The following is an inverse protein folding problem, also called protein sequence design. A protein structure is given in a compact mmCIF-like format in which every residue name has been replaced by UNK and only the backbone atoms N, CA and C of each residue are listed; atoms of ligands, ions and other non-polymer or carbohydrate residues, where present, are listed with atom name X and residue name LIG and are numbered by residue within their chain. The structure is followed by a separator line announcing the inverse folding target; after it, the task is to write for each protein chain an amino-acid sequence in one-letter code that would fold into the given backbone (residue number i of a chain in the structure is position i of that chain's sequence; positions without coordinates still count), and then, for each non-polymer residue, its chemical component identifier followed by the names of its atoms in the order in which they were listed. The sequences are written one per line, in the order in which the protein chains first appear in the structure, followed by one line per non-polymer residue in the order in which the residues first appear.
data_IF_644915630619
#
_entry.id   IF_644915630619
#
_cell.length_a   1.000
_cell.length_b   1.000
_cell.length_c   1.000
_cell.angle_alpha   90.00
_cell.angle_beta   90.00
_cell.angle_gamma   90.00
#
_symmetry.space_group_name_H-M   'P 1'
#
loop_
_entity.id
_entity.type
_entity.pdbx_description
1 polymer ?
#
# COMPACT_ATOMS: atom_id res chain seq x y z
N UNK A 1 19.30 -17.09 46.86
CA UNK A 1 18.88 -15.85 47.40
C UNK A 1 17.47 -15.91 48.95
N UNK A 2 17.66 -15.50 49.56
CA UNK A 2 16.43 -15.64 50.46
C UNK A 2 15.45 -14.17 50.05
N UNK A 3 14.11 -14.50 49.55
CA UNK A 3 13.64 -13.92 49.26
C UNK A 3 12.55 -13.56 50.63
N UNK A 4 12.59 -13.93 51.64
CA UNK A 4 12.01 -13.91 52.98
C UNK A 4 12.06 -12.14 52.95
N UNK A 5 13.32 -12.31 53.44
CA UNK A 5 13.57 -10.71 54.24
C UNK A 5 13.06 -9.37 53.20
N UNK A 6 13.37 -9.70 51.93
CA UNK A 6 12.63 -8.74 50.64
C UNK A 6 11.00 -8.52 51.17
N UNK A 7 10.28 -10.08 51.08
CA UNK A 7 8.71 -9.52 51.14
C UNK A 7 8.34 -8.85 52.43
N UNK A 8 9.23 -9.30 53.39
CA UNK A 8 8.85 -8.59 54.91
C UNK A 8 9.14 -7.02 54.60
N UNK A 9 9.86 -6.31 54.11
CA UNK A 9 10.62 -5.11 54.06
C UNK A 9 9.41 -4.09 52.65
N UNK A 10 8.86 -5.38 52.26
CA UNK A 10 7.79 -4.54 50.82
C UNK A 10 6.55 -4.47 51.94
N UNK A 11 6.12 -5.17 52.64
CA UNK A 11 5.35 -5.35 53.31
C UNK A 11 5.13 -4.16 54.67
N UNK A 12 5.93 -3.67 54.88
CA UNK A 12 6.16 -2.06 55.68
C UNK A 12 5.77 -1.44 55.02
N UNK A 13 6.45 -1.44 53.64
CA UNK A 13 6.18 -0.09 53.14
C UNK A 13 5.36 -0.29 52.15
N UNK A 14 3.97 -0.38 52.86
CA UNK A 14 2.85 -0.96 51.08
C UNK A 14 2.59 0.01 50.02
N UNK A 15 2.50 1.61 50.88
CA UNK A 15 2.13 2.36 49.80
C UNK A 15 3.29 2.63 48.31
N UNK A 16 4.94 2.58 49.28
CA UNK A 16 5.87 3.16 47.75
C UNK A 16 6.10 1.36 47.40
N UNK A 17 5.74 0.32 48.29
CA UNK A 17 5.79 -0.84 47.05
C UNK A 17 4.72 -1.08 46.08
N UNK A 18 3.16 -0.43 46.28
CA UNK A 18 2.38 -0.41 45.66
C UNK A 18 2.39 0.53 44.57
N UNK A 19 3.22 1.55 44.75
CA UNK A 19 3.70 2.79 43.52
C UNK A 19 4.19 2.51 42.50
N UNK A 20 5.29 1.38 43.29
CA UNK A 20 6.56 0.83 41.89
C UNK A 20 5.62 -0.31 41.30
N UNK A 21 4.82 -1.10 42.02
CA UNK A 21 4.04 -2.14 40.99
C UNK A 21 3.40 -1.34 40.61
N UNK A 22 2.72 -0.62 40.68
CA UNK A 22 1.61 0.37 39.47
C UNK A 22 2.58 0.69 38.51
N UNK A 23 3.63 1.57 38.67
CA UNK A 23 4.30 2.33 37.71
C UNK A 23 4.73 1.34 36.77
N UNK A 24 5.35 0.19 36.92
CA UNK A 24 6.10 -0.94 36.33
C UNK A 24 4.61 -1.59 35.58
N UNK A 25 3.95 -2.01 36.22
CA UNK A 25 2.10 -2.39 35.52
C UNK A 25 1.67 -1.52 33.72
N UNK A 26 1.72 0.03 34.44
CA UNK A 26 1.49 0.86 33.61
C UNK A 26 2.28 1.23 32.24
N UNK A 27 3.69 1.10 32.67
CA UNK A 27 4.68 0.97 32.17
C UNK A 27 5.09 0.20 31.05
N UNK A 28 4.37 -1.34 31.55
CA UNK A 28 4.01 -2.55 30.82
C UNK A 28 3.34 -2.62 29.66
N UNK A 29 2.46 -2.13 30.19
CA UNK A 29 0.76 -2.02 29.56
C UNK A 29 1.04 -1.42 28.22
N UNK A 30 1.48 -0.15 28.55
CA UNK A 30 1.81 1.17 27.82
C UNK A 30 2.65 0.75 26.45
N UNK A 31 4.32 -0.01 27.10
CA UNK A 31 4.82 -0.76 25.89
C UNK A 31 4.69 -1.80 25.13
N UNK A 32 3.38 -2.40 25.47
CA UNK A 32 3.11 -3.31 24.84
C UNK A 32 2.17 -3.19 24.23
N UNK A 33 1.70 -2.32 23.94
CA UNK A 33 0.51 -1.67 22.94
C UNK A 33 1.14 -1.04 21.92
N UNK A 34 2.27 -0.58 22.56
CA UNK A 34 3.28 0.55 21.49
C UNK A 34 4.04 -0.42 21.06
N UNK A 35 4.22 -1.47 21.29
CA UNK A 35 5.39 -2.12 20.38
C UNK A 35 4.21 -2.91 19.46
N UNK A 36 3.28 -3.55 19.54
CA UNK A 36 2.02 -4.07 19.37
C UNK A 36 1.67 -3.06 17.68
N UNK A 37 1.13 -1.82 18.26
CA UNK A 37 1.44 -0.34 16.87
C UNK A 37 2.42 -0.75 15.62
N UNK A 38 3.74 -0.75 16.68
CA UNK A 38 4.77 -0.54 16.05
C UNK A 38 4.92 -2.12 15.00
N UNK A 39 5.04 -3.03 15.30
CA UNK A 39 4.65 -4.52 14.56
C UNK A 39 3.49 -4.18 13.21
N UNK A 40 2.66 -3.53 13.69
CA UNK A 40 1.40 -3.73 12.91
C UNK A 40 1.88 -2.30 12.01
N UNK A 41 2.10 -1.62 12.05
CA UNK A 41 2.89 -0.49 11.17
C UNK A 41 3.78 -1.18 9.89
N UNK A 42 5.30 -2.11 10.54
CA UNK A 42 5.88 -2.76 10.43
C UNK A 42 5.29 -3.46 9.30
N UNK A 43 4.63 -4.49 9.43
CA UNK A 43 3.81 -5.50 8.37
C UNK A 43 3.03 -4.83 7.14
N UNK A 44 2.40 -3.13 7.76
CA UNK A 44 2.05 -2.26 6.37
C UNK A 44 2.93 -1.96 5.77
N UNK A 45 3.44 -2.00 6.36
CA UNK A 45 5.47 -1.05 5.10
C UNK A 45 5.64 -2.19 4.38
N UNK A 46 5.87 -3.51 4.98
CA UNK A 46 6.71 -4.04 4.00
C UNK A 46 5.64 -5.29 3.25
N UNK A 47 4.63 -5.00 2.87
CA UNK A 47 3.47 -5.75 2.00
C UNK A 47 3.80 -5.64 0.65
N UNK A 48 3.73 -6.69 -0.28
CA UNK A 48 3.97 -6.43 -1.80
C UNK A 48 2.91 -5.36 -2.32
N UNK A 49 3.55 -4.74 -3.17
CA UNK A 49 2.41 -4.28 -3.84
C UNK A 49 1.76 -5.07 -4.77
N UNK A 50 1.91 -6.24 -5.55
CA UNK A 50 1.95 -7.59 -6.24
C UNK A 50 2.86 -6.62 -7.82
N UNK A 51 3.39 -5.71 -7.85
CA UNK A 51 4.38 -5.05 -8.68
C UNK A 51 5.80 -4.87 -8.41
N UNK A 52 6.58 -4.83 -9.54
CA UNK A 52 8.24 -4.82 -9.92
C UNK A 52 8.41 -3.05 -9.40
N UNK A 53 8.45 -3.28 -7.85
CA UNK A 53 8.79 -1.70 -7.41
C UNK A 53 9.83 -1.14 -7.78
N UNK A 54 11.20 -2.01 -8.22
CA UNK A 54 12.09 -1.85 -7.99
C UNK A 54 12.80 -0.87 -9.70
N UNK A 55 12.13 -1.78 -10.91
CA UNK A 55 11.90 -1.16 -12.53
C UNK A 55 11.05 -0.32 -12.63
N UNK A 56 10.11 0.13 -12.09
CA UNK A 56 9.53 0.99 -12.21
C UNK A 56 9.75 2.67 -12.50
N UNK A 57 9.12 3.38 -13.10
CA UNK A 57 8.78 4.22 -13.17
C UNK A 57 7.79 5.10 -13.28
N UNK A 58 6.88 5.99 -12.74
CA UNK A 58 5.68 6.81 -13.02
C UNK A 58 5.91 8.15 -13.25
N UNK A 59 5.15 8.35 -14.36
CA UNK A 59 5.08 9.97 -15.55
C UNK A 59 4.10 10.01 -15.28
N UNK A 60 3.18 11.11 -15.12
CA UNK A 60 1.77 11.77 -15.37
C UNK A 60 1.68 13.50 -15.88
N UNK A 61 0.83 13.04 -17.25
CA UNK A 61 0.83 14.43 -17.95
C UNK A 61 -0.56 14.78 -17.83
N UNK A 62 -1.21 15.79 -18.21
CA UNK A 62 -2.69 16.21 -17.74
C UNK A 62 -2.72 17.49 -19.07
N UNK A 63 -3.61 17.63 -19.84
CA UNK A 63 -3.38 18.22 -21.09
C UNK A 63 -4.10 19.99 -19.98
N UNK A 64 -4.22 20.74 -20.87
CA UNK A 64 -4.61 22.05 -20.73
C UNK A 64 -5.57 22.18 -22.27
N UNK A 65 -7.15 22.58 -21.63
CA UNK A 65 -8.36 22.62 -22.66
C UNK A 65 -8.70 21.55 -22.93
N UNK A 66 -9.64 21.75 -24.18
CA UNK A 66 -9.94 20.18 -24.97
C UNK A 66 -8.72 19.69 -25.66
N UNK A 67 -8.80 18.68 -25.10
CA UNK A 67 -7.91 17.20 -25.98
C UNK A 67 -8.35 17.22 -27.23
N UNK A 68 -7.88 17.68 -28.22
CA UNK A 68 -8.46 16.68 -29.48
C UNK A 68 -7.15 15.37 -29.63
N UNK A 69 -8.24 14.60 -29.85
CA UNK A 69 -7.51 13.04 -30.10
C UNK A 69 -6.20 12.76 -29.25
N UNK A 70 -6.73 12.57 -27.85
CA UNK A 70 -5.98 11.95 -26.33
C UNK A 70 -5.49 10.90 -26.90
N UNK A 71 -6.34 9.75 -27.61
CA UNK A 71 -5.92 8.25 -27.76
C UNK A 71 -4.45 8.25 -28.61
N UNK A 72 -4.23 9.54 -29.72
CA UNK A 72 -3.38 9.23 -30.71
C UNK A 72 -2.04 10.26 -29.82
N UNK A 73 -2.28 11.03 -28.77
CA UNK A 73 -1.51 11.62 -28.26
C UNK A 73 -0.54 10.66 -27.00
N UNK A 74 -1.75 9.70 -26.83
CA UNK A 74 -1.48 9.05 -25.46
C UNK A 74 -0.09 7.79 -26.79
N UNK A 75 -0.61 7.71 -27.63
CA UNK A 75 0.50 6.46 -28.45
C UNK A 75 1.66 7.09 -28.99
N UNK A 76 1.52 8.68 -28.88
CA UNK A 76 2.60 9.35 -29.74
C UNK A 76 3.72 9.19 -28.48
N UNK A 77 3.22 9.47 -27.28
CA UNK A 77 3.92 9.35 -25.35
C UNK A 77 4.57 8.21 -25.65
N UNK A 78 3.83 6.89 -25.60
CA UNK A 78 4.14 5.56 -25.39
C UNK A 78 5.31 5.24 -25.96
N UNK A 79 5.56 5.61 -27.40
CA UNK A 79 6.25 5.20 -28.45
C UNK A 79 8.15 6.38 -28.30
N UNK A 80 7.80 7.40 -27.67
CA UNK A 80 8.82 8.14 -27.23
C UNK A 80 9.43 8.19 -26.29
N UNK A 81 8.53 7.44 -25.14
CA UNK A 81 8.90 6.51 -23.58
C UNK A 81 9.87 5.58 -24.19
N UNK A 82 9.22 4.66 -24.82
CA UNK A 82 9.79 3.47 -25.10
C UNK A 82 11.00 3.26 -26.21
N UNK A 83 11.29 4.43 -26.98
CA UNK A 83 12.51 4.92 -27.64
C UNK A 83 13.76 5.04 -26.45
N UNK A 84 13.49 5.61 -25.61
CA UNK A 84 14.42 6.24 -24.25
C UNK A 84 15.61 4.70 -24.18
N UNK A 85 16.63 4.76 -23.92
CA UNK A 85 17.97 3.67 -24.54
C UNK A 85 17.67 3.04 -22.06
N UNK A 86 17.52 1.90 -22.64
CA UNK A 86 17.56 1.13 -21.62
C UNK A 86 16.14 0.83 -20.35
N UNK A 87 15.20 1.58 -21.48
CA UNK A 87 13.50 1.06 -20.99
C UNK A 87 12.93 0.12 -21.91
N UNK A 88 12.74 -0.61 -21.06
CA UNK A 88 12.13 -1.95 -21.71
C UNK A 88 10.76 -2.55 -22.12
N UNK A 89 9.51 -1.55 -21.52
CA UNK A 89 8.53 -1.26 -21.31
C UNK A 89 7.72 -0.10 -20.74
N UNK A 90 6.57 0.37 -21.87
CA UNK A 90 5.82 1.34 -21.38
C UNK A 90 4.38 1.10 -21.40
N UNK A 91 3.68 1.17 -20.34
CA UNK A 91 2.42 1.01 -20.48
C UNK A 91 1.60 2.27 -20.07
N UNK A 92 0.57 2.42 -19.87
CA UNK A 92 -0.52 3.25 -19.33
C UNK A 92 -1.75 2.47 -18.76
N UNK A 93 -2.24 3.47 -17.32
CA UNK A 93 -2.96 2.57 -16.20
C UNK A 93 -3.86 3.73 -15.75
N UNK A 94 -4.74 3.69 -15.07
CA UNK A 94 -5.69 4.70 -14.60
C UNK A 94 -4.94 4.76 -12.90
N UNK A 95 -5.05 3.61 -12.43
CA UNK A 95 -4.14 3.85 -10.85
C UNK A 95 -2.95 3.00 -10.83
N UNK A 96 -2.07 3.13 -10.04
CA UNK A 96 -1.16 2.52 -9.20
C UNK A 96 -1.47 2.41 -7.57
N UNK A 97 -0.92 0.68 -7.31
CA UNK A 97 -0.74 0.91 -5.49
C UNK A 97 0.19 1.31 -4.92
N UNK A 98 -0.96 1.76 -3.60
CA UNK A 98 -0.13 3.36 -3.25
C UNK A 98 -0.23 5.05 -3.20
N UNK A 99 -1.83 5.15 -3.29
CA UNK A 99 -2.34 6.49 -3.66
C UNK A 99 -3.10 6.91 -2.61
N UNK A 100 -3.67 8.06 -2.67
CA UNK A 100 -4.68 8.32 -1.60
C UNK A 100 -6.03 8.24 -2.00
N UNK A 101 -6.35 7.82 -3.38
CA UNK A 101 -7.37 7.63 -4.07
C UNK A 101 -7.24 6.26 -4.49
N UNK A 102 -8.59 5.58 -4.69
CA UNK A 102 -9.02 4.32 -5.56
C UNK A 102 -10.25 4.22 -6.44
N UNK A 103 -9.63 3.90 -7.69
CA UNK A 103 -11.34 3.77 -8.66
C UNK A 103 -11.93 2.38 -7.79
N UNK A 104 -13.14 2.38 -7.71
CA UNK A 104 -13.06 1.27 -6.95
C UNK A 104 -14.58 0.55 -7.83
N UNK A 105 -14.96 -1.00 -7.75
CA UNK A 105 -16.22 -1.26 -8.03
C UNK A 105 -16.82 -2.45 -7.48
N UNK A 106 -18.01 -2.48 -7.79
CA UNK A 106 -18.39 -3.66 -6.58
C UNK A 106 -18.90 -5.04 -7.62
N UNK A 107 -18.64 -6.07 -7.10
CA UNK A 107 -18.78 -7.49 -8.05
C UNK A 107 -19.94 -8.40 -7.34
N UNK A 108 -20.55 -9.06 -8.00
CA UNK A 108 -21.49 -9.92 -7.40
C UNK A 108 -21.65 -10.96 -8.11
N UNK A 109 -22.34 -12.38 -7.24
CA UNK A 109 -22.45 -13.83 -8.30
C UNK A 109 -23.45 -13.96 -9.10
N UNK A 110 -24.53 -12.59 -8.87
CA UNK A 110 -25.63 -12.78 -9.93
C UNK A 110 -26.58 -11.63 -10.00
N UNK A 111 -26.62 -11.28 -10.95
CA UNK A 111 -26.97 -10.06 -11.73
C UNK A 111 -28.03 -9.45 -10.43
N UNK A 112 -28.67 -9.56 -10.13
CA UNK A 112 -30.31 -9.36 -8.91
C UNK A 112 -29.56 -9.44 -7.09
N UNK A 113 -28.10 -9.22 -7.55
CA UNK A 113 -27.34 -9.41 -5.99
C UNK A 113 -27.62 -7.36 -5.43
N UNK A 114 -28.23 -7.73 -4.62
CA UNK A 114 -28.90 -6.65 -3.24
C UNK A 114 -27.64 -5.72 -2.95
N UNK A 115 -27.00 -7.33 -2.54
CA UNK A 115 -25.30 -6.54 -2.02
C UNK A 115 -24.33 -7.28 -2.59
N UNK A 116 -23.76 -6.42 -2.62
CA UNK A 116 -22.21 -7.19 -3.67
C UNK A 116 -21.28 -8.42 -2.84
N UNK A 117 -21.04 -9.01 -3.38
CA UNK A 117 -19.82 -9.98 -3.03
C UNK A 117 -19.04 -9.01 -2.39
N UNK A 118 -18.16 -8.68 -2.94
CA UNK A 118 -17.03 -7.59 -2.17
C UNK A 118 -17.03 -6.08 -3.45
N UNK A 119 -16.30 -5.26 -2.89
CA UNK A 119 -15.46 -4.39 -3.63
C UNK A 119 -14.26 -4.03 -3.83
N UNK A 120 -13.73 -4.28 -4.76
CA UNK A 120 -12.13 -4.13 -5.83
C UNK A 120 -11.75 -2.87 -6.14
N UNK A 121 -10.70 -2.91 -5.80
CA UNK A 121 -10.07 -1.74 -7.05
C UNK A 121 -9.57 -2.44 -8.42
N UNK A 122 -10.48 -1.22 -8.76
CA UNK A 122 -10.42 -1.34 -10.41
C UNK A 122 -9.36 -0.68 -11.28
N UNK A 123 -8.85 -2.00 -12.13
CA UNK A 123 -7.37 -1.60 -12.80
C UNK A 123 -7.99 -1.63 -14.03
N UNK A 124 -7.51 -0.25 -15.04
CA UNK A 124 -7.70 -0.21 -16.28
C UNK A 124 -6.14 0.01 -16.87
N UNK A 125 -6.35 -1.26 -18.04
CA UNK A 125 -4.69 -1.22 -18.58
C UNK A 125 -4.74 -1.45 -20.10
N UNK A 126 -3.33 -1.25 -20.70
CA UNK A 126 -2.96 -1.36 -21.85
C UNK A 126 -2.62 -2.68 -22.26
N UNK A 127 -1.90 -3.46 -23.25
CA UNK A 127 -1.50 -4.69 -23.67
C UNK A 127 0.08 -4.48 -23.00
N UNK A 128 0.54 -5.47 -22.58
CA UNK A 128 1.76 -5.89 -21.85
C UNK A 128 1.49 -5.49 -20.62
N UNK A 129 0.73 -4.84 -20.30
CA UNK A 129 0.19 -3.87 -18.39
C UNK A 129 0.90 -5.42 -17.86
N UNK A 130 -0.01 -6.85 -17.96
CA UNK A 130 1.03 -7.55 -16.70
C UNK A 130 2.54 -8.03 -16.16
N UNK A 131 3.05 -7.71 -17.85
CA UNK A 131 4.55 -7.82 -18.05
C UNK A 131 5.34 -6.69 -17.39
N UNK A 132 5.13 -5.80 -18.02
CA UNK A 132 5.41 -4.12 -17.38
C UNK A 132 5.49 -3.88 -15.99
N UNK A 133 4.23 -4.18 -15.38
CA UNK A 133 4.02 -4.45 -14.18
C UNK A 133 5.00 -5.04 -13.13
N UNK A 134 5.70 -6.50 -13.95
CA UNK A 134 6.16 -7.53 -13.09
C UNK A 134 4.84 -8.97 -12.40
N UNK A 135 3.84 -8.24 -12.95
CA UNK A 135 2.44 -9.19 -12.07
C UNK A 135 2.46 -11.14 -12.38
N UNK A 136 2.33 -11.59 -11.46
CA UNK A 136 2.46 -12.78 -11.84
C UNK A 136 0.95 -13.42 -11.99
N UNK A 137 0.94 -13.94 -13.06
CA UNK A 137 -0.27 -14.70 -13.49
C UNK A 137 -0.07 -16.40 -12.94
N UNK A 138 -1.36 -16.31 -11.83
CA UNK A 138 -0.96 -17.60 -11.35
C UNK A 138 -2.12 -18.69 -11.76
N UNK A 139 -2.81 -18.30 -12.51
CA UNK A 139 -4.11 -19.39 -13.89
C UNK A 139 -4.76 -18.63 -14.51
N UNK A 140 -4.94 -19.25 -15.70
CA UNK A 140 -5.49 -18.37 -17.05
C UNK A 140 -4.68 -17.87 -17.84
N UNK A 141 -5.19 -17.21 -18.47
CA UNK A 141 -4.28 -16.29 -19.55
C UNK A 141 -4.50 -14.37 -19.10
N UNK A 142 -3.52 -13.71 -19.78
CA UNK A 142 -3.48 -12.45 -20.28
C UNK A 142 -4.79 -12.20 -21.30
N UNK A 143 -5.22 -10.99 -21.62
CA UNK A 143 -6.21 -10.58 -22.39
C UNK A 143 -5.11 -10.87 -23.72
N UNK A 144 -5.83 -10.81 -24.70
CA UNK A 144 -6.13 -11.22 -26.21
C UNK A 144 -5.81 -9.52 -26.69
N UNK A 145 -4.95 -9.39 -27.97
CA UNK A 145 -5.10 -7.78 -28.62
C UNK A 145 -6.66 -7.41 -28.64
N UNK A 146 -7.56 -8.36 -29.16
CA UNK A 146 -9.25 -7.59 -29.82
C UNK A 146 -9.66 -7.94 -28.85
N UNK A 147 -9.31 -8.51 -27.08
CA UNK A 147 -10.33 -7.88 -25.98
C UNK A 147 -9.85 -6.32 -25.68
N UNK A 148 -8.92 -5.33 -26.34
CA UNK A 148 -8.47 -4.45 -25.75
C UNK A 148 -9.57 -3.31 -25.99
N UNK A 149 -10.03 -2.16 -25.36
CA UNK A 149 -11.45 -0.96 -25.86
C UNK A 149 -10.59 -0.17 -25.20
N UNK A 150 -10.91 1.43 -26.19
CA UNK A 150 -10.69 2.45 -25.41
C UNK A 150 -11.77 2.72 -24.61
N UNK A 151 -11.23 3.52 -23.55
CA UNK A 151 -11.91 3.99 -22.36
C UNK A 151 -12.94 5.01 -23.15
N UNK A 152 -12.76 5.62 -24.11
CA UNK A 152 -13.45 6.53 -24.80
C UNK A 152 -14.77 5.95 -25.20
N UNK A 153 -14.71 4.71 -25.85
CA UNK A 153 -15.74 3.59 -25.88
C UNK A 153 -16.65 3.47 -24.68
N UNK A 154 -16.42 3.52 -24.18
CA UNK A 154 -17.15 3.02 -22.62
C UNK A 154 -17.84 4.47 -22.33
N UNK A 155 -17.52 5.24 -22.29
CA UNK A 155 -18.32 6.88 -22.32
C UNK A 155 -19.41 7.43 -22.81
N UNK A 156 -19.32 6.53 -24.38
CA UNK A 156 -20.11 6.74 -25.92
C UNK A 156 -21.11 5.60 -25.61
N UNK A 157 -20.95 4.50 -24.99
CA UNK A 157 -21.68 3.33 -24.68
C UNK A 157 -23.09 3.55 -23.91
N UNK A 158 -24.47 4.15 -25.11
CA UNK A 158 -25.79 3.94 -24.18
C UNK A 158 -26.22 2.54 -23.67
N UNK A 159 -25.60 1.54 -24.10
CA UNK A 159 -26.20 0.41 -23.11
C UNK A 159 -24.94 -0.37 -22.28
N UNK A 160 -25.26 -0.48 -21.09
CA UNK A 160 -24.40 -1.22 -20.14
C UNK A 160 -23.76 -2.73 -20.34
N UNK A 161 -24.81 -3.73 -21.07
CA UNK A 161 -24.16 -4.77 -21.89
C UNK A 161 -23.58 -4.60 -22.85
N UNK A 162 -22.98 -4.04 -23.83
CA UNK A 162 -22.32 -3.37 -24.67
C UNK A 162 -20.51 -3.71 -23.53
N UNK A 163 -20.89 -3.74 -22.50
CA UNK A 163 -19.75 -3.71 -21.68
C UNK A 163 -19.26 -4.79 -21.69
N UNK A 164 -19.29 -6.05 -21.77
CA UNK A 164 -19.36 -7.39 -22.20
C UNK A 164 -17.61 -7.68 -22.03
N UNK A 165 -16.94 -7.52 -20.91
CA UNK A 165 -15.28 -7.97 -20.96
C UNK A 165 -14.57 -8.84 -20.06
N UNK A 166 -13.63 -9.52 -20.60
CA UNK A 166 -13.28 -10.27 -19.18
C UNK A 166 -12.82 -9.57 -18.64
N UNK A 167 -12.20 -10.09 -17.84
CA UNK A 167 -11.65 -9.86 -16.37
C UNK A 167 -10.18 -10.58 -15.76
N UNK A 168 -9.94 -9.88 -14.87
CA UNK A 168 -8.34 -10.81 -14.22
C UNK A 168 -8.67 -10.39 -12.82
N UNK A 169 -8.80 -11.11 -12.40
CA UNK A 169 -8.74 -10.98 -10.23
C UNK A 169 -7.70 -11.39 -9.42
N UNK A 170 -7.28 -10.35 -8.49
CA UNK A 170 -6.44 -10.97 -7.54
C UNK A 170 -6.69 -12.61 -6.96
N UNK A 171 -5.61 -13.18 -6.11
CA UNK A 171 -5.93 -14.61 -5.57
C UNK A 171 -6.49 -14.05 -4.65
N UNK A 172 -7.14 -12.99 -3.89
CA UNK A 172 -8.24 -12.92 -2.85
C UNK A 172 -9.13 -12.26 -2.98
N UNK A 173 -9.63 -11.71 -3.93
CA UNK A 173 -10.95 -11.36 -4.92
C UNK A 173 -11.21 -13.04 -4.98
N UNK A 174 -10.97 -13.92 -6.41
CA UNK A 174 -11.22 -14.97 -6.84
C UNK A 174 -11.34 -15.60 -5.80
N UNK A 175 -11.19 -15.78 -4.83
CA UNK A 175 -11.12 -17.00 -3.76
C UNK A 175 -12.50 -16.45 -2.60
N UNK A 176 -12.30 -15.09 -2.77
CA UNK A 176 -14.00 -14.67 -2.04
C UNK A 176 -14.88 -14.85 -2.63
N UNK A 177 -14.89 -14.89 -4.16
CA UNK A 177 -16.05 -14.74 -4.97
C UNK A 177 -16.31 -16.36 -5.77
N UNK A 178 -15.45 -17.51 -5.41
CA UNK A 178 -15.37 -18.11 -5.84
C UNK A 178 -14.59 -19.20 -4.61
N UNK A 179 -15.16 -19.15 -3.42
CA UNK A 179 -14.06 -20.43 -2.35
C UNK A 179 -14.36 -22.06 -2.53
N UNK A 180 -14.99 -22.47 -3.24
CA UNK A 180 -14.58 -24.27 -3.33
C UNK A 180 -14.81 -24.15 -4.69
N UNK A 181 -14.46 -23.21 -5.94
CA UNK A 181 -14.03 -23.70 -7.14
C UNK A 181 -13.42 -22.64 -7.94
N UNK A 182 -12.68 -22.90 -9.05
CA UNK A 182 -12.18 -22.17 -10.51
C UNK A 182 -12.62 -21.04 -10.61
N UNK A 183 -12.05 -19.90 -10.74
CA UNK A 183 -12.75 -18.83 -10.91
C UNK A 183 -12.80 -18.92 -12.95
N UNK A 184 -12.12 -19.72 -13.21
CA UNK A 184 -11.89 -19.42 -14.57
C UNK A 184 -12.66 -19.83 -15.32
N UNK A 185 -13.53 -19.00 -16.58
CA UNK A 185 -14.46 -19.29 -17.45
C UNK A 185 -15.63 -18.60 -16.60
N UNK A 186 -15.77 -18.79 -15.27
CA UNK A 186 -17.23 -17.89 -14.84
C UNK A 186 -17.38 -16.52 -14.92
N UNK A 187 -18.92 -16.19 -14.77
CA UNK A 187 -19.21 -14.73 -14.73
C UNK A 187 -19.28 -14.13 -13.40
N UNK A 188 -19.32 -13.37 -12.89
CA UNK A 188 -19.12 -12.14 -11.95
C UNK A 188 -19.91 -10.73 -13.02
N UNK A 189 -20.29 -10.23 -12.31
CA UNK A 189 -21.86 -8.62 -12.40
C UNK A 189 -20.71 -7.75 -11.78
N UNK A 190 -20.72 -6.94 -12.62
CA UNK A 190 -20.65 -5.31 -12.28
C UNK A 190 -22.36 -4.51 -12.84
N UNK A 191 -22.76 -4.56 -11.44
CA UNK A 191 -24.30 -4.14 -11.36
C UNK A 191 -24.56 -5.34 -12.37
N UNK A 192 -25.15 -5.04 -13.58
CA UNK A 192 -25.86 -5.90 -14.28
C UNK A 192 -25.02 -6.37 -15.64
N UNK A 193 -23.82 -5.68 -15.65
CA UNK A 193 -22.84 -6.26 -16.89
C UNK A 193 -22.22 -7.45 -16.47
N UNK A 194 -22.42 -8.93 -16.97
CA UNK A 194 -22.04 -9.96 -17.24
C UNK A 194 -20.48 -9.60 -17.70
N UNK A 195 -19.41 -9.75 -16.81
CA UNK A 195 -18.03 -10.24 -17.06
C UNK A 195 -17.27 -11.07 -16.76
N UNK A 196 -16.41 -11.77 -18.04
CA UNK A 196 -15.71 -13.47 -17.44
C UNK A 196 -14.46 -13.72 -16.97
N UNK A 197 -14.29 -14.22 -15.84
CA UNK A 197 -12.88 -14.55 -15.18
C UNK A 197 -12.10 -14.63 -16.22
N UNK A 198 -10.96 -14.72 -17.50
CA UNK A 198 -10.06 -15.26 -18.18
C UNK A 198 -8.84 -15.70 -17.28
N UNK A 199 -8.20 -15.05 -15.84
CA UNK A 199 -7.08 -15.02 -15.75
C UNK A 199 -7.14 -14.95 -14.05
N UNK A 200 -6.05 -14.93 -13.22
CA UNK A 200 -5.91 -14.94 -11.91
C UNK A 200 -4.20 -14.24 -11.23
N UNK A 201 -3.84 -12.98 -11.24
CA UNK A 201 -3.15 -12.69 -10.72
C UNK A 201 -2.52 -13.26 -9.11
N UNK A 202 -1.32 -13.47 -8.82
CA UNK A 202 -1.17 -13.60 -7.33
C UNK A 202 -1.03 -12.61 -6.37
N UNK A 203 -1.13 -11.46 -6.74
CA UNK A 203 -0.99 -10.10 -6.05
C UNK A 203 -1.28 -8.82 -6.67
N UNK A 204 -2.16 -8.20 -6.24
CA UNK A 204 -2.35 -6.74 -6.77
C UNK A 204 -2.85 -6.03 -5.79
N UNK A 205 -2.58 -4.99 -4.93
CA UNK A 205 -3.11 -4.48 -4.06
C UNK A 205 -4.00 -3.17 -4.30
N UNK A 206 -5.16 -2.88 -3.53
CA UNK A 206 -5.57 -1.43 -3.88
C UNK A 206 -4.51 -0.52 -3.46
N UNK A 207 -4.65 0.33 -4.25
CA UNK A 207 -4.26 1.84 -4.40
C UNK A 207 -4.36 2.65 -2.83
N UNK A 208 -5.44 3.11 -2.40
CA UNK A 208 -6.07 3.32 -1.15
C UNK A 208 -5.50 2.60 -0.09
N UNK A 209 -5.64 2.97 1.22
CA UNK A 209 -5.43 2.26 2.56
C UNK A 209 -7.15 1.73 3.06
N UNK A 210 -8.40 2.80 2.93
CA UNK A 210 -9.73 3.02 3.26
C UNK A 210 -10.09 2.26 1.70
N UNK A 211 -11.92 1.67 2.08
CA UNK A 211 -12.48 1.12 1.27
C UNK A 211 -13.09 -0.28 0.50
N UNK A 212 -12.67 -1.07 2.00
CA UNK A 212 -12.31 -2.49 1.84
C UNK A 212 -11.24 -2.99 1.96
N UNK A 213 -11.59 -4.53 1.74
CA UNK A 213 -10.33 -5.25 1.99
C UNK A 213 -8.92 -4.87 0.80
N UNK A 214 -7.61 -4.51 1.06
CA UNK A 214 -6.66 -4.52 0.52
C UNK A 214 -6.22 -5.07 -0.99
N UNK A 215 -6.60 -6.78 -0.39
CA UNK A 215 -5.74 -7.41 -1.40
C UNK A 215 -6.81 -7.56 -2.55
N UNK A 216 -8.21 -6.95 -2.48
CA UNK A 216 -9.14 -6.90 -3.67
C UNK A 216 -8.99 -6.50 -4.60
N UNK A 217 -8.46 -6.85 -6.07
CA UNK A 217 -7.98 -6.07 -6.96
C UNK A 217 -8.80 -6.74 -8.54
N UNK A 218 -9.00 -6.27 -9.63
CA UNK A 218 -9.84 -6.25 -10.58
C UNK A 218 -8.79 -5.61 -11.89
N UNK A 219 -8.77 -6.55 -12.57
CA UNK A 219 -8.32 -5.69 -13.71
C UNK A 219 -9.01 -5.88 -15.11
N UNK A 220 -9.44 -4.53 -15.77
CA UNK A 220 -9.83 -4.84 -17.27
C UNK A 220 -8.55 -4.37 -18.52
N UNK A 221 -9.15 -4.94 -19.50
CA UNK A 221 -8.73 -4.43 -20.92
C UNK A 221 -9.34 -3.56 -21.55
N UNK A 222 -8.78 -2.12 -20.61
CA UNK A 222 -9.19 -0.94 -21.09
C UNK A 222 -8.37 0.35 -21.17
N UNK A 223 -7.45 0.55 -22.63
CA UNK A 223 -7.13 1.44 -22.96
C UNK A 223 -7.05 3.37 -22.23
N UNK A 224 -6.68 3.36 -21.32
CA UNK A 224 -6.46 4.88 -20.51
C UNK A 224 -5.98 5.75 -21.48
N UNK A 225 -6.00 7.09 -21.25
CA UNK A 225 -5.48 8.18 -22.20
C UNK A 225 -5.00 9.16 -21.16
N UNK A 226 -4.13 9.49 -21.52
CA UNK A 226 -3.43 10.45 -20.56
C UNK A 226 -4.32 11.87 -20.02
N UNK A 227 -5.42 12.36 -20.78
CA UNK A 227 -6.09 13.27 -20.33
C UNK A 227 -6.96 13.32 -19.24
N UNK A 228 -7.48 11.59 -19.07
CA UNK A 228 -8.00 11.14 -18.50
C UNK A 228 -7.65 10.51 -17.05
N UNK A 229 -6.49 11.38 -16.82
CA UNK A 229 -5.53 10.59 -15.24
C UNK A 229 -4.81 9.45 -15.13
N UNK A 230 -4.38 9.11 -17.18
CA UNK A 230 -3.96 8.00 -17.22
C UNK A 230 -2.44 8.67 -16.34
N UNK A 231 -1.35 7.00 -15.97
CA UNK A 231 -0.24 6.80 -15.26
C UNK A 231 0.45 6.08 -16.10
N UNK A 232 1.67 7.04 -16.58
CA UNK A 232 2.65 6.42 -17.72
C UNK A 232 3.53 5.62 -16.37
N UNK A 233 3.51 4.13 -16.78
CA UNK A 233 4.33 3.47 -16.00
C UNK A 233 5.62 2.86 -17.17
N UNK A 234 6.81 3.23 -16.66
CA UNK A 234 7.91 2.98 -17.75
C UNK A 234 9.05 1.94 -16.99
N UNK A 235 9.18 0.64 -17.90
CA UNK A 235 10.03 -0.05 -17.13
C UNK A 235 11.22 -0.22 -17.64
N UNK A 236 11.94 -0.05 -16.78
CA UNK A 236 13.61 -0.05 -17.05
C UNK A 236 14.27 -1.95 -16.96
N UNK A 237 15.33 -1.87 -17.40
CA UNK A 237 15.75 -2.86 -18.21
C UNK A 237 17.02 -3.29 -16.46
N UNK A 238 17.57 -2.46 -16.07
CA UNK A 238 18.48 -1.83 -14.73
C UNK A 238 18.19 -1.08 -13.58
N UNK A 239 17.61 -1.56 -12.44
CA UNK A 239 17.44 -0.79 -11.92
C UNK A 239 18.22 0.37 -11.37
N UNK A 240 19.38 -0.18 -10.97
CA UNK A 240 20.80 0.86 -11.00
C UNK A 240 20.48 2.49 -12.27
N UNK A 241 20.27 1.91 -13.58
CA UNK A 241 19.91 3.20 -14.00
C UNK A 241 18.88 3.98 -14.18
N UNK A 242 17.73 3.41 -13.19
CA UNK A 242 16.22 4.20 -13.21
C UNK A 242 16.49 5.69 -12.96
N UNK A 243 17.37 5.97 -12.13
CA UNK A 243 17.32 7.63 -11.99
C UNK A 243 17.98 8.31 -12.89
N UNK A 244 18.83 7.88 -13.80
CA UNK A 244 19.23 8.41 -14.91
C UNK A 244 17.91 8.24 -16.23
N UNK A 245 17.27 7.43 -16.11
CA UNK A 245 16.14 7.31 -17.17
C UNK A 245 15.33 8.31 -16.76
N UNK A 246 14.57 8.25 -15.17
CA UNK A 246 14.20 9.09 -14.79
C UNK A 246 14.10 10.77 -15.15
N UNK A 247 15.47 10.93 -15.39
CA UNK A 247 15.45 12.62 -16.10
C UNK A 247 14.86 12.82 -17.39
N UNK A 248 14.98 11.74 -17.44
CA UNK A 248 14.80 11.93 -19.46
C UNK A 248 12.94 11.61 -19.87
N UNK A 249 12.63 10.87 -18.83
CA UNK A 249 11.07 10.79 -18.78
C UNK A 249 10.24 12.06 -19.30
N UNK A 250 10.63 12.88 -18.66
CA UNK A 250 9.98 14.61 -18.63
C UNK A 250 10.21 15.14 -19.64
N UNK A 251 11.30 15.29 -19.98
CA UNK A 251 11.56 16.04 -21.22
C UNK A 251 11.24 15.09 -22.11
N UNK A 252 11.29 13.94 -22.35
CA UNK A 252 10.56 12.95 -23.27
C UNK A 252 8.95 13.65 -23.81
N UNK A 253 8.21 13.57 -22.97
CA UNK A 253 6.96 13.79 -22.80
C UNK A 253 6.85 15.25 -22.81
N UNK A 254 7.63 16.37 -22.69
CA UNK A 254 7.76 17.51 -23.20
C UNK A 254 7.74 18.04 -24.18
N UNK A 255 8.90 17.26 -25.19
CA UNK A 255 9.04 17.59 -26.20
C UNK A 255 8.41 17.28 -27.26
N UNK A 256 7.03 15.80 -26.71
CA UNK A 256 6.08 15.27 -27.46
C UNK A 256 5.39 16.22 -27.59
N UNK A 257 4.69 16.98 -26.61
CA UNK A 257 3.84 18.30 -26.53
C UNK A 257 4.20 19.07 -25.36
N UNK A 258 4.29 20.13 -25.24
CA UNK A 258 4.93 21.28 -24.69
C UNK A 258 3.57 22.46 -24.18
N UNK A 259 2.49 21.75 -24.78
CA UNK A 259 0.75 22.02 -24.11
C UNK A 259 0.17 21.45 -23.03
N UNK A 260 0.96 21.00 -22.53
CA UNK A 260 0.44 20.01 -21.46
C UNK A 260 1.52 20.44 -19.98
N UNK A 261 0.39 20.02 -18.56
CA UNK A 261 1.44 19.98 -17.60
C UNK A 261 1.81 18.40 -17.24
N UNK A 262 3.41 18.23 -17.11
CA UNK A 262 3.57 17.31 -16.27
C UNK A 262 4.15 17.35 -15.26
N UNK A 263 3.77 16.67 -14.57
CA UNK A 263 3.90 16.58 -12.97
C UNK A 263 5.65 15.99 -13.04
N UNK A 264 6.63 16.13 -11.90
CA UNK A 264 7.60 15.81 -12.35
C UNK A 264 7.56 13.76 -12.09
N UNK A 265 7.96 13.08 -12.34
CA UNK A 265 8.28 11.88 -12.69
C UNK A 265 8.40 11.48 -11.32
N UNK A 266 8.04 10.35 -10.64
CA UNK A 266 9.47 9.54 -10.00
C UNK A 266 9.23 8.23 -9.96
N UNK A 267 10.04 7.71 -9.11
CA UNK A 267 9.85 6.34 -9.37
C UNK A 267 9.36 5.43 -8.38
N UNK A 268 8.37 3.97 -8.32
CA UNK A 268 7.38 3.75 -7.63
C UNK A 268 7.88 3.40 -6.23
N UNK A 269 9.17 3.28 -6.07
CA UNK A 269 9.64 3.00 -4.44
C UNK A 269 9.77 4.12 -3.77
N UNK A 270 10.21 5.52 -5.12
CA UNK A 270 9.84 7.13 -4.27
C UNK A 270 8.37 6.78 -4.01
N UNK A 271 7.43 6.64 -4.86
CA UNK A 271 5.98 7.17 -4.67
C UNK A 271 5.47 5.68 -3.01
N UNK A 272 6.21 4.93 -3.14
CA UNK A 272 6.02 4.14 -2.08
C UNK A 272 6.10 4.60 -0.44
N UNK A 273 7.71 4.91 -0.71
CA UNK A 273 8.43 5.98 0.26
C UNK A 273 7.45 7.21 0.85
N UNK A 274 6.88 7.41 0.33
CA UNK A 274 6.07 9.04 0.43
C UNK A 274 5.09 8.39 0.88
N UNK A 275 4.23 7.74 0.05
CA UNK A 275 2.80 7.14 0.82
C UNK A 275 2.84 6.58 2.47
N UNK A 276 4.17 5.81 2.52
CA UNK A 276 3.90 5.44 4.09
C UNK A 276 5.30 6.37 4.64
N UNK A 277 5.18 7.49 4.38
CA UNK A 277 5.91 8.60 5.28
C UNK A 277 5.62 8.86 6.63
N UNK A 278 4.10 9.04 6.91
CA UNK A 278 2.98 9.25 8.21
C UNK A 278 3.51 7.60 9.33
N UNK A 279 3.49 6.34 8.50
CA UNK A 279 3.42 5.75 9.04
C UNK A 279 4.86 5.23 9.82
N UNK A 280 6.05 5.82 8.85
CA UNK A 280 7.39 5.81 9.31
C UNK A 280 7.62 6.99 10.52
N UNK A 281 6.97 8.10 10.27
CA UNK A 281 7.16 8.70 11.23
C UNK A 281 6.93 9.39 13.06
N UNK A 282 5.29 7.96 12.70
CA UNK A 282 4.68 7.68 13.87
C UNK A 282 5.49 5.92 14.47
N UNK A 283 6.08 5.18 13.60
CA UNK A 283 7.01 4.20 14.27
C UNK A 283 7.81 5.02 14.94
N UNK A 284 8.73 6.20 14.33
CA UNK A 284 10.10 6.57 15.01
C UNK A 284 9.26 7.42 16.56
N UNK A 285 8.06 8.01 16.33
CA UNK A 285 7.85 8.84 17.34
C UNK A 285 7.01 7.70 19.08
N UNK A 286 6.46 6.86 18.27
CA UNK A 286 6.41 5.80 19.22
C UNK A 286 7.69 5.02 20.04
N UNK A 287 8.37 4.79 19.19
CA UNK A 287 10.25 4.39 19.95
C UNK A 287 10.44 4.98 20.66
N UNK A 288 10.62 6.97 20.37
CA UNK A 288 10.91 7.12 21.15
C UNK A 288 10.16 7.31 22.61
N UNK A 289 8.93 7.55 22.51
CA UNK A 289 8.00 7.34 23.85
C UNK A 289 8.63 6.90 24.33
N UNK A 290 8.62 4.89 23.61
CA UNK A 290 9.18 3.74 24.20
C UNK A 290 10.32 4.12 25.25
N UNK A 291 11.22 4.36 24.68
CA UNK A 291 12.33 4.57 25.05
C UNK A 291 12.39 5.84 26.45
N UNK A 292 11.72 6.96 26.17
CA UNK A 292 11.48 7.76 27.86
C UNK A 292 10.68 7.39 28.73
N UNK A 293 9.64 6.20 28.26
CA UNK A 293 9.11 5.55 29.35
C UNK A 293 10.27 4.89 30.53
N UNK A 294 10.94 3.98 29.43
CA UNK A 294 11.80 3.08 30.17
C UNK A 294 12.75 4.04 30.83
N UNK A 295 13.02 5.48 30.41
CA UNK A 295 13.98 6.09 31.20
C UNK A 295 13.91 6.46 32.10
N UNK A 296 12.21 7.09 32.29
CA UNK A 296 11.55 7.44 33.33
C UNK A 296 11.56 6.67 34.59
N UNK A 297 11.22 5.44 33.78
CA UNK A 297 10.59 4.27 35.10
C UNK A 297 12.34 3.84 35.86
N UNK A 298 12.77 3.34 35.07
CA UNK A 298 14.07 3.37 35.89
C UNK A 298 14.60 4.23 36.72
N UNK A 299 14.74 5.57 36.55
CA UNK A 299 14.93 6.79 37.64
C UNK A 299 14.02 6.64 38.60
N UNK A 300 12.98 6.55 38.21
CA UNK A 300 12.13 6.50 39.56
C UNK A 300 12.28 5.34 40.17
N UNK A 301 12.65 4.12 39.61
CA UNK A 301 13.24 2.56 40.52
C UNK A 301 14.24 2.94 41.44
N UNK A 302 15.77 3.06 40.59
CA UNK A 302 16.74 4.16 41.32
C UNK A 302 16.67 4.79 41.92
N UNK A 303 15.79 5.83 42.01
CA UNK A 303 15.03 6.85 42.93
C UNK A 303 14.90 6.33 44.28
N UNK A 304 13.59 5.26 44.38
CA UNK A 304 13.06 5.36 45.52
C UNK A 304 13.79 4.00 45.75
N UNK A 305 14.77 3.15 45.43
CA UNK A 305 15.71 2.17 46.26
C UNK A 305 17.16 2.92 46.72
N UNK A 306 17.63 4.34 46.28
CA UNK A 306 18.56 5.07 46.85
C UNK A 306 18.08 5.79 48.35
N UNK A 307 16.48 5.57 47.99
CA UNK A 307 16.23 6.77 49.43
C UNK A 307 15.86 5.88 50.54
N UNK A 308 15.20 4.43 49.91
CA UNK A 308 15.30 3.59 51.03
C UNK A 308 16.78 2.80 51.63
N UNK A 309 17.70 2.74 50.56
CA UNK A 309 19.44 2.61 51.70
C UNK A 309 19.58 3.30 52.36
N UNK A 310 19.18 4.82 52.23
CA UNK A 310 19.79 6.19 53.28
C UNK A 310 19.07 6.09 54.50
N UNK A 311 17.72 5.37 53.83
CA UNK A 311 16.78 5.44 55.40
C UNK A 311 17.41 4.41 56.49
N UNK A 312 17.54 3.41 55.71
CA UNK A 312 18.33 2.06 56.96
C UNK A 312 19.57 2.18 56.90
N UNK A 313 20.79 3.37 56.34
CA UNK A 313 22.10 3.44 56.76
C UNK A 313 21.44 4.46 58.17
N UNK A 314 20.72 5.39 57.97
CA UNK A 314 20.52 6.09 59.25
C UNK A 314 19.95 5.49 60.20
N UNK A 315 19.15 4.60 60.31
CA UNK A 315 18.59 3.36 61.39
C UNK A 315 19.82 2.83 61.91
N UNK A 316 20.60 2.44 61.18
CA UNK A 316 21.53 1.35 61.40
C UNK A 316 22.75 2.35 62.23
N UNK A 317 22.77 3.56 61.72
CA UNK A 317 24.25 4.38 62.28
C UNK A 317 23.43 4.72 63.61
N UNK A 318 21.86 5.18 64.01
CA UNK A 318 22.00 5.52 65.20
C UNK A 318 21.69 3.83 66.05
N UNK A 319 21.54 3.17 66.13
CA UNK A 319 21.76 1.96 66.70
C UNK A 319 23.17 1.28 66.90
N UNK A 320 24.54 1.92 66.44
CA UNK A 320 25.41 1.86 66.61
C UNK A 320 26.20 2.89 67.61
N UNK A 321 25.53 4.06 67.83
CA UNK A 321 25.57 5.16 68.59
C UNK A 321 25.26 4.60 69.62
N UNK A 322 24.35 4.42 70.27
CA UNK A 322 23.25 3.40 71.55
C UNK A 322 23.99 2.12 72.17
#
# INVERSE_FOLDING_TARGET
MEIRPILSTLSRHKTAAALIVLEIALTCAILCNALFLVAQRLETLNMPSGMDDAHLIMARATGIGTQVDANARTREDLAALRAIPGVTDVVIVNQTPFRNGSWNTSLGTSPDQEVPTLNAAQYMVSEGTLKAMGLKLVAGRDFQPDEFRNTTELETATDASALKSPLILSAAAARKLFPDSSPLGKTVYMADVPLTVVGVVETLVRPARMGGNRDYSLIFPFRMHFANGGIYLVRVADPARRDEILKQVDATLEKVDPNRLIRPSITFSENRREFFADDRDMIGLLLIVCGLLLLVTALGIVGLASFWVQQRTKQIGIRRAL
#
